data_IF_108830209386
#
_entry.id   IF_108830209386
#
_cell.length_a   1.000
_cell.length_b   1.000
_cell.length_c   1.000
_cell.angle_alpha   90.00
_cell.angle_beta   90.00
_cell.angle_gamma   90.00
#
_symmetry.space_group_name_H-M   'P 1'
#
loop_
_entity.id
_entity.type
_entity.pdbx_description
1 polymer ?
#
# COMPACT_ATOMS: atom_id res chain seq x y z
N UNK A 1 -4.91 9.23 -24.28
CA UNK A 1 -4.87 9.42 -22.45
C UNK A 1 -6.22 9.04 -22.62
N UNK A 2 -6.60 7.53 -21.72
CA UNK A 2 -8.21 6.84 -21.72
C UNK A 2 -8.58 7.48 -20.50
N UNK A 3 -10.02 8.18 -20.48
CA UNK A 3 -10.52 8.82 -19.17
C UNK A 3 -11.55 8.05 -19.17
N UNK A 4 -12.02 7.99 -17.86
CA UNK A 4 -13.55 7.72 -17.45
C UNK A 4 -13.78 8.94 -16.34
N UNK A 5 -14.74 10.35 -17.24
CA UNK A 5 -14.88 10.82 -16.15
C UNK A 5 -16.13 10.95 -15.30
N UNK A 6 -15.57 11.42 -13.63
CA UNK A 6 -16.59 10.96 -12.93
C UNK A 6 -16.18 9.87 -11.96
N UNK A 7 -15.84 9.00 -12.52
CA UNK A 7 -14.95 7.62 -11.45
C UNK A 7 -14.81 8.07 -10.25
N UNK A 8 -13.88 8.52 -10.00
CA UNK A 8 -13.01 8.48 -9.41
C UNK A 8 -14.38 9.86 -7.91
N UNK A 9 -14.85 10.56 -8.41
CA UNK A 9 -15.86 11.04 -7.79
C UNK A 9 -16.81 9.96 -7.19
N UNK A 10 -17.39 9.12 -7.75
CA UNK A 10 -18.31 8.11 -7.39
C UNK A 10 -17.74 7.07 -6.74
N UNK A 11 -16.06 6.21 -6.72
CA UNK A 11 -16.09 5.57 -6.06
C UNK A 11 -15.65 6.17 -4.82
N UNK A 12 -15.19 7.38 -4.62
CA UNK A 12 -14.38 8.12 -3.14
C UNK A 12 -15.45 8.61 -2.71
N UNK A 13 -16.29 9.50 -3.18
CA UNK A 13 -17.51 10.47 -2.53
C UNK A 13 -18.98 9.91 -2.81
N UNK A 14 -19.16 8.71 -3.33
CA UNK A 14 -20.48 8.32 -3.85
C UNK A 14 -21.20 9.13 -4.28
N UNK A 15 -20.92 10.14 -4.92
CA UNK A 15 -21.66 11.17 -5.59
C UNK A 15 -20.99 11.74 -6.89
N UNK A 16 -21.65 12.02 -7.30
CA UNK A 16 -21.40 12.21 -9.44
C UNK A 16 -20.40 14.02 -9.33
N UNK A 17 -20.85 14.77 -8.57
CA UNK A 17 -20.18 15.92 -9.14
C UNK A 17 -19.32 16.13 -7.76
N UNK A 18 -19.02 15.28 -6.43
CA UNK A 18 -17.64 15.78 -5.67
C UNK A 18 -16.50 15.85 -6.33
N UNK A 19 -16.08 17.63 -5.26
CA UNK A 19 -14.89 17.99 -5.84
C UNK A 19 -13.64 16.90 -5.25
N UNK A 20 -13.03 16.54 -6.42
CA UNK A 20 -12.06 15.57 -5.96
C UNK A 20 -10.13 16.60 -6.14
N UNK A 21 -9.67 16.94 -4.62
CA UNK A 21 -8.87 17.98 -4.98
C UNK A 21 -7.67 17.10 -5.61
N UNK A 22 -7.05 17.68 -6.79
CA UNK A 22 -5.83 17.62 -7.32
C UNK A 22 -4.20 17.87 -6.45
N UNK A 23 -2.95 17.12 -6.75
CA UNK A 23 -1.59 17.29 -6.24
C UNK A 23 -1.71 19.20 -5.95
N UNK A 24 -1.93 19.97 -6.91
CA UNK A 24 -1.81 21.76 -6.56
C UNK A 24 -3.04 22.11 -5.15
N UNK A 25 -4.02 21.46 -5.37
CA UNK A 25 -5.20 21.39 -4.53
C UNK A 25 -4.77 21.37 -2.83
N UNK A 26 -3.84 19.88 -2.57
CA UNK A 26 -3.63 19.61 -1.44
C UNK A 26 -2.40 20.06 -1.11
N UNK A 27 -1.27 20.65 -2.05
CA UNK A 27 -0.06 21.76 -1.31
C UNK A 27 -0.84 23.09 -0.99
N UNK A 28 -1.64 23.82 -2.49
CA UNK A 28 -2.08 24.84 -1.69
C UNK A 28 -3.14 25.12 -0.81
N UNK A 29 -3.75 24.45 -0.59
CA UNK A 29 -4.81 24.29 0.53
C UNK A 29 -6.41 24.81 -0.23
N UNK A 30 -7.01 25.40 0.86
CA UNK A 30 -8.30 26.19 0.09
C UNK A 30 -9.53 25.80 -0.17
N UNK A 31 -9.45 23.82 -0.20
CA UNK A 31 -10.82 23.57 -0.76
C UNK A 31 -11.31 22.88 0.72
N UNK A 32 -12.60 22.50 0.59
CA UNK A 32 -13.76 21.86 1.46
C UNK A 32 -13.54 20.70 1.53
N UNK A 33 -13.54 20.69 2.87
CA UNK A 33 -13.19 19.11 2.90
C UNK A 33 -14.84 18.40 3.42
N UNK A 34 -14.86 16.96 3.44
CA UNK A 34 -16.28 16.11 3.80
C UNK A 34 -16.76 16.67 4.92
N UNK A 35 -15.94 17.13 6.12
CA UNK A 35 -16.47 18.24 7.64
C UNK A 35 -16.96 19.16 7.57
N UNK A 36 -16.85 19.88 6.20
CA UNK A 36 -17.15 21.39 6.31
C UNK A 36 -16.21 22.05 6.15
N UNK A 37 -15.07 21.50 6.90
CA UNK A 37 -13.77 22.74 7.26
C UNK A 37 -12.94 22.84 5.90
N UNK A 38 -12.25 23.86 6.20
CA UNK A 38 -11.29 24.37 4.91
C UNK A 38 -9.82 23.61 5.29
N UNK A 39 -9.33 22.71 4.06
CA UNK A 39 -7.89 22.24 4.15
C UNK A 39 -6.65 23.43 4.10
N UNK A 40 -5.93 22.82 5.14
CA UNK A 40 -4.66 23.76 5.24
C UNK A 40 -3.63 23.39 4.23
N UNK A 41 -3.23 24.97 3.88
CA UNK A 41 -2.18 24.63 2.86
C UNK A 41 -1.07 23.58 3.56
N UNK A 42 0.33 23.37 2.47
CA UNK A 42 1.54 22.79 3.20
C UNK A 42 2.11 23.64 3.99
N UNK A 43 2.24 24.83 3.87
CA UNK A 43 2.85 25.80 4.88
C UNK A 43 2.43 25.62 6.12
N UNK A 44 1.14 25.87 6.02
CA UNK A 44 0.30 26.19 7.47
C UNK A 44 0.60 24.86 8.63
N UNK A 45 0.65 23.69 7.86
CA UNK A 45 0.96 21.94 7.75
C UNK A 45 1.95 22.30 8.72
N UNK A 46 2.93 22.58 7.65
CA UNK A 46 4.53 22.62 8.40
C UNK A 46 4.72 23.61 9.35
N UNK A 47 4.50 24.74 9.36
CA UNK A 47 4.40 25.37 11.12
C UNK A 47 3.63 25.21 12.16
N UNK A 48 2.63 24.37 11.93
CA UNK A 48 1.97 23.45 12.72
C UNK A 48 3.09 22.30 13.24
N UNK A 49 3.32 21.26 12.53
CA UNK A 49 4.49 20.52 12.29
C UNK A 49 5.61 21.20 13.46
N UNK A 50 6.22 21.93 13.07
CA UNK A 50 7.25 22.66 13.36
C UNK A 50 6.64 23.30 15.18
N UNK A 51 5.92 23.72 15.05
CA UNK A 51 5.41 23.76 16.65
C UNK A 51 5.41 22.65 17.85
N UNK A 52 4.68 21.51 17.22
CA UNK A 52 4.52 20.36 17.71
C UNK A 52 6.09 19.48 18.35
N UNK A 53 6.78 19.64 17.22
CA UNK A 53 8.56 19.36 17.69
C UNK A 53 8.75 20.33 18.52
N UNK A 54 8.63 21.85 18.64
CA UNK A 54 9.28 22.86 19.67
C UNK A 54 8.66 22.44 21.05
N UNK A 55 7.39 22.31 20.73
CA UNK A 55 6.54 21.80 21.91
C UNK A 55 7.08 20.74 22.95
N UNK A 56 7.15 19.59 22.10
CA UNK A 56 7.50 18.06 22.57
C UNK A 56 8.50 18.60 22.95
N UNK A 57 10.31 19.50 22.51
CA UNK A 57 11.94 19.25 23.10
C UNK A 57 11.56 20.16 24.12
N UNK A 58 10.04 21.18 24.39
CA UNK A 58 10.30 22.16 25.73
C UNK A 58 10.08 21.24 27.31
N UNK A 59 8.96 20.82 26.42
CA UNK A 59 8.24 19.39 27.17
C UNK A 59 9.43 18.51 27.69
N UNK A 60 10.01 17.69 27.05
CA UNK A 60 11.22 16.98 27.38
C UNK A 60 12.29 17.82 28.54
N UNK A 61 12.45 19.18 28.05
CA UNK A 61 13.78 19.88 28.84
C UNK A 61 13.38 19.83 30.02
N UNK A 62 11.88 20.59 29.95
CA UNK A 62 10.91 21.24 31.39
C UNK A 62 10.70 19.64 32.36
N UNK A 63 10.61 18.73 31.60
CA UNK A 63 10.81 17.92 32.72
C UNK A 63 12.03 17.04 32.82
N UNK A 64 12.82 17.27 32.35
CA UNK A 64 14.35 16.77 33.10
C UNK A 64 14.53 17.43 34.19
N UNK A 65 14.16 19.05 34.18
CA UNK A 65 14.63 20.13 34.80
C UNK A 65 13.54 20.34 35.96
N UNK A 66 12.76 19.08 35.90
CA UNK A 66 11.86 19.65 37.14
C UNK A 66 10.53 20.86 37.08
N UNK A 67 10.09 21.51 35.91
CA UNK A 67 9.62 22.50 35.78
C UNK A 67 8.23 22.24 35.98
N UNK A 68 7.44 21.44 36.44
CA UNK A 68 5.86 20.75 36.61
C UNK A 68 5.11 21.68 36.15
N UNK A 69 5.33 22.63 36.32
CA UNK A 69 3.82 23.91 36.20
C UNK A 69 4.08 24.39 34.66
N UNK A 70 5.21 24.55 33.96
CA UNK A 70 5.30 24.73 32.26
C UNK A 70 4.53 23.62 31.64
N UNK A 71 4.18 22.31 32.24
CA UNK A 71 4.31 20.64 31.66
C UNK A 71 2.69 20.57 30.62
N UNK A 72 2.02 21.45 31.43
CA UNK A 72 0.46 21.06 30.82
C UNK A 72 0.42 22.42 29.94
N UNK A 73 1.35 23.61 29.77
CA UNK A 73 1.38 24.23 28.68
C UNK A 73 1.78 23.76 27.18
N UNK A 74 2.94 22.94 27.76
CA UNK A 74 3.26 22.60 26.39
C UNK A 74 2.62 21.17 25.88
N UNK A 75 2.13 20.30 26.65
CA UNK A 75 1.47 19.21 26.49
C UNK A 75 -0.06 19.82 25.29
N UNK A 76 -0.58 20.86 25.99
CA UNK A 76 -1.60 21.39 25.19
C UNK A 76 -1.15 22.03 23.93
N UNK A 77 0.12 22.50 23.56
CA UNK A 77 0.19 22.84 22.53
C UNK A 77 0.63 21.73 21.67
N UNK A 78 1.50 20.82 22.52
CA UNK A 78 1.66 19.35 21.31
C UNK A 78 0.61 19.09 20.64
N UNK A 79 -0.78 18.93 21.45
CA UNK A 79 -1.61 17.79 21.14
C UNK A 79 -2.59 18.99 20.18
N UNK A 80 -2.42 20.36 20.66
CA UNK A 80 -3.41 20.85 19.29
C UNK A 80 -2.65 20.97 18.22
N UNK A 81 -1.21 20.38 17.81
CA UNK A 81 -0.80 20.59 16.48
C UNK A 81 -0.22 19.13 16.31
N UNK A 82 -0.51 18.28 16.55
CA UNK A 82 0.00 16.35 16.89
C UNK A 82 -0.28 16.38 15.39
N UNK A 83 -1.64 16.83 14.80
CA UNK A 83 -1.99 15.69 13.89
C UNK A 83 -1.43 16.38 12.34
N UNK A 84 -0.25 17.21 12.13
CA UNK A 84 0.53 18.02 11.77
C UNK A 84 2.18 17.29 12.06
N UNK A 85 2.74 16.87 13.00
CA UNK A 85 3.49 16.74 13.48
C UNK A 85 4.63 16.50 12.41
N UNK A 86 4.59 15.42 11.87
CA UNK A 86 5.18 14.72 11.02
C UNK A 86 5.51 15.93 9.71
N UNK A 87 4.91 17.32 9.61
CA UNK A 87 5.20 18.22 8.71
C UNK A 87 6.46 18.93 8.42
N UNK A 88 6.70 18.62 10.18
CA UNK A 88 7.85 19.61 10.41
C UNK A 88 9.58 19.13 10.04
N UNK A 89 9.12 17.68 9.70
CA UNK A 89 10.40 17.21 9.04
C UNK A 89 10.69 17.54 7.71
N UNK A 90 9.52 17.85 6.77
CA UNK A 90 9.54 18.23 5.71
C UNK A 90 10.02 19.57 4.97
N UNK A 91 10.98 19.44 4.46
CA UNK A 91 11.44 20.86 3.81
C UNK A 91 10.49 21.43 2.69
N UNK A 92 9.99 20.73 1.75
CA UNK A 92 9.43 21.53 0.17
C UNK A 92 7.87 20.34 0.41
N UNK A 93 7.11 21.10 -0.42
CA UNK A 93 6.08 20.52 -0.51
C UNK A 93 6.04 18.70 -1.36
N UNK A 94 7.29 19.12 -1.97
CA UNK A 94 7.54 18.11 -3.55
C UNK A 94 7.85 16.83 -2.43
N UNK A 95 8.45 16.68 -1.73
CA UNK A 95 8.65 15.73 -0.48
C UNK A 95 7.29 15.23 0.75
N UNK A 96 6.60 16.46 0.12
CA UNK A 96 4.96 15.48 0.33
C UNK A 96 4.35 14.15 -0.67
N UNK A 97 4.86 14.46 -1.12
CA UNK A 97 4.61 13.95 -2.64
C UNK A 97 4.97 12.59 -2.97
N UNK A 98 4.01 11.43 -3.05
CA UNK A 98 4.96 9.96 -3.45
C UNK A 98 5.01 9.90 -5.16
N UNK A 99 5.63 9.08 -5.26
CA UNK A 99 6.50 8.70 -6.35
C UNK A 99 5.15 8.39 -7.57
N UNK A 100 4.51 9.78 -8.25
CA UNK A 100 3.42 9.59 -9.09
C UNK A 100 3.38 8.95 -9.77
N UNK A 101 4.44 8.39 -11.19
CA UNK A 101 4.07 7.99 -12.03
C UNK A 101 4.43 6.64 -11.76
N UNK A 102 4.99 5.89 -11.04
CA UNK A 102 5.41 4.35 -10.22
C UNK A 102 3.63 4.24 -9.85
N UNK A 103 3.25 5.09 -9.00
CA UNK A 103 1.52 4.66 -8.66
C UNK A 103 0.52 4.58 -9.78
N UNK A 104 1.11 5.72 -10.62
CA UNK A 104 -0.36 5.47 -12.11
C UNK A 104 0.16 4.13 -12.64
N UNK A 105 1.35 3.86 -13.00
CA UNK A 105 1.22 2.97 -14.08
C UNK A 105 0.89 1.67 -13.00
N UNK A 106 1.50 1.25 -11.95
CA UNK A 106 1.02 0.30 -11.37
C UNK A 106 0.01 -0.40 -10.83
N UNK A 107 -0.89 1.06 -10.68
CA UNK A 107 -2.20 1.02 -10.34
C UNK A 107 -2.82 0.48 -11.89
N UNK A 108 -2.67 0.90 -12.59
CA UNK A 108 -3.21 0.44 -13.98
C UNK A 108 -3.04 -1.18 -14.51
N UNK A 109 -1.59 -1.54 -14.15
CA UNK A 109 -1.54 -3.03 -14.36
C UNK A 109 -1.97 -3.81 -12.98
N UNK A 110 -1.99 -3.62 -12.20
CA UNK A 110 -3.22 -3.85 -11.19
C UNK A 110 -4.46 -4.43 -11.61
N UNK A 111 -5.08 -3.54 -12.09
CA UNK A 111 -6.74 -2.47 -12.44
C UNK A 111 -6.97 -3.86 -13.67
N UNK A 112 -5.82 -3.60 -14.38
CA UNK A 112 -5.85 -4.54 -16.08
C UNK A 112 -5.89 -6.25 -15.63
N UNK A 113 -5.28 -6.10 -14.68
CA UNK A 113 -5.03 -8.06 -14.52
C UNK A 113 -6.33 -8.43 -13.75
N UNK A 114 -6.58 -7.33 -12.72
CA UNK A 114 -8.01 -7.38 -11.98
C UNK A 114 -9.52 -7.93 -12.95
N UNK A 115 -9.29 -6.74 -14.24
CA UNK A 115 -10.49 -6.81 -15.38
C UNK A 115 -10.23 -8.02 -15.99
N UNK A 116 -8.89 -8.50 -16.34
CA UNK A 116 -8.42 -10.09 -17.09
C UNK A 116 -8.78 -11.07 -16.10
N UNK A 117 -8.76 -10.99 -14.77
CA UNK A 117 -9.43 -11.74 -14.50
C UNK A 117 -10.82 -12.43 -13.61
N UNK A 118 -11.92 -11.43 -14.26
CA UNK A 118 -13.28 -11.07 -14.42
C UNK A 118 -13.74 -11.41 -15.64
N UNK A 119 -13.07 -11.47 -16.97
CA UNK A 119 -13.51 -11.94 -17.70
C UNK A 119 -13.41 -13.43 -17.77
N UNK A 120 -11.60 -13.80 -17.53
CA UNK A 120 -11.24 -14.98 -17.76
C UNK A 120 -12.38 -16.16 -17.11
N UNK A 121 -12.58 -15.51 -15.24
CA UNK A 121 -13.34 -16.42 -14.83
C UNK A 121 -14.83 -16.50 -15.56
N UNK A 122 -15.30 -15.34 -15.78
CA UNK A 122 -16.67 -15.67 -16.53
C UNK A 122 -16.73 -16.31 -18.13
N UNK A 123 -15.57 -16.09 -18.32
CA UNK A 123 -15.59 -17.10 -19.85
C UNK A 123 -15.31 -19.03 -19.24
N UNK A 124 -14.46 -19.10 -17.79
CA UNK A 124 -14.57 -20.23 -17.51
C UNK A 124 -15.82 -20.99 -16.81
N UNK A 125 -16.66 -20.18 -16.79
CA UNK A 125 -18.30 -20.11 -15.99
C UNK A 125 -18.57 -20.51 -16.94
N UNK A 126 -18.69 -19.75 -18.05
CA UNK A 126 -19.11 -20.47 -19.45
C UNK A 126 -19.20 -21.77 -19.94
N UNK A 127 -18.11 -21.95 -19.89
CA UNK A 127 -17.62 -22.99 -20.37
C UNK A 127 -17.74 -24.80 -19.87
N UNK A 128 -18.21 -23.87 -18.61
CA UNK A 128 -18.15 -25.30 -17.79
C UNK A 128 -19.93 -25.56 -17.27
N UNK A 129 -20.47 -24.07 -17.77
CA UNK A 129 -22.03 -24.40 -17.70
C UNK A 129 -22.55 -25.47 -18.78
N UNK A 130 -21.48 -25.84 -19.98
CA UNK A 130 -21.64 -26.08 -21.22
C UNK A 130 -21.35 -27.34 -21.18
N UNK A 131 -20.67 -28.12 -20.08
CA UNK A 131 -19.58 -29.03 -20.00
C UNK A 131 -18.90 -29.53 -20.94
N UNK A 132 -18.12 -28.70 -21.80
CA UNK A 132 -17.11 -28.69 -22.66
C UNK A 132 -16.01 -28.10 -22.29
N UNK A 133 -15.91 -27.36 -20.80
CA UNK A 133 -14.38 -27.06 -20.66
C UNK A 133 -13.49 -27.65 -20.68
N UNK A 134 -13.51 -29.32 -20.80
CA UNK A 134 -12.11 -30.35 -20.74
C UNK A 134 -11.69 -30.30 -22.35
N UNK A 135 -12.51 -30.00 -22.82
CA UNK A 135 -12.61 -30.31 -24.39
C UNK A 135 -11.77 -28.91 -25.27
N UNK A 136 -11.53 -27.92 -24.53
CA UNK A 136 -11.37 -26.35 -24.75
C UNK A 136 -9.53 -26.46 -24.10
N UNK A 137 -9.08 -27.12 -24.70
CA UNK A 137 -7.60 -27.38 -24.35
C UNK A 137 -6.97 -25.74 -24.12
N UNK A 138 -7.41 -24.74 -24.37
CA UNK A 138 -6.86 -23.25 -25.23
C UNK A 138 -7.21 -22.74 -23.72
N UNK A 139 -8.05 -23.02 -23.13
CA UNK A 139 -8.72 -22.36 -22.07
C UNK A 139 -8.30 -22.59 -20.67
N UNK A 140 -7.64 -23.75 -20.59
CA UNK A 140 -7.29 -24.73 -19.84
C UNK A 140 -5.45 -23.83 -20.12
N UNK A 141 -4.52 -23.59 -20.79
CA UNK A 141 -3.82 -23.20 -21.23
C UNK A 141 -3.37 -21.74 -20.81
N UNK A 142 -4.52 -21.09 -20.93
CA UNK A 142 -4.79 -19.64 -20.82
C UNK A 142 -4.95 -19.73 -19.10
N UNK A 143 -5.67 -20.19 -18.09
CA UNK A 143 -5.76 -20.28 -16.75
C UNK A 143 -4.57 -20.63 -16.11
N UNK A 144 -4.05 -21.96 -16.80
CA UNK A 144 -2.40 -22.30 -16.41
C UNK A 144 -1.31 -21.00 -16.25
N UNK A 145 -1.45 -20.18 -17.51
CA UNK A 145 -0.32 -19.11 -17.59
C UNK A 145 -0.79 -17.84 -16.94
N UNK A 146 -2.12 -17.80 -16.65
CA UNK A 146 -2.71 -17.12 -15.35
C UNK A 146 -2.05 -17.12 -13.83
N UNK A 147 -1.48 -17.95 -13.57
CA UNK A 147 -1.46 -18.06 -12.14
C UNK A 147 0.08 -17.18 -11.77
N UNK A 148 0.79 -16.97 -12.85
CA UNK A 148 2.12 -15.87 -11.95
C UNK A 148 1.02 -14.67 -12.15
N UNK A 149 0.37 -13.99 -12.74
CA UNK A 149 -0.49 -12.84 -12.97
C UNK A 149 -0.89 -12.50 -11.57
N UNK A 150 -1.45 -13.45 -11.25
CA UNK A 150 -1.93 -13.14 -9.76
C UNK A 150 -1.08 -12.50 -8.44
N UNK A 151 -0.35 -13.04 -8.91
CA UNK A 151 1.25 -12.53 -8.01
C UNK A 151 1.59 -11.17 -8.45
N UNK A 152 1.58 -10.94 -9.65
CA UNK A 152 1.54 -9.60 -9.97
C UNK A 152 0.99 -8.73 -9.71
N UNK A 153 -0.37 -8.91 -10.10
CA UNK A 153 -1.61 -8.22 -9.14
C UNK A 153 -1.24 -7.87 -7.95
N UNK A 154 -1.28 -8.80 -6.91
CA UNK A 154 -0.74 -8.83 -5.43
C UNK A 154 0.55 -7.73 -5.28
N UNK A 155 1.59 -8.05 -5.89
CA UNK A 155 2.82 -7.22 -5.84
C UNK A 155 2.07 -5.74 -6.23
N UNK A 156 1.50 -5.41 -7.22
CA UNK A 156 0.86 -4.05 -7.86
C UNK A 156 0.33 -3.29 -6.82
N UNK A 157 -0.39 -4.09 -5.85
CA UNK A 157 -1.35 -3.74 -5.00
C UNK A 157 -0.52 -3.20 -3.97
N UNK A 158 0.06 -3.90 -3.47
CA UNK A 158 0.99 -3.48 -2.32
C UNK A 158 2.27 -2.45 -2.81
N UNK A 159 2.30 -2.63 -3.94
CA UNK A 159 3.40 -0.96 -4.47
C UNK A 159 2.24 -0.19 -4.52
N UNK A 160 0.95 -0.16 -4.47
CA UNK A 160 -0.13 1.38 -5.05
C UNK A 160 -0.12 1.61 -2.91
N UNK A 161 -0.35 1.11 -2.86
CA UNK A 161 -0.47 0.51 -1.42
C UNK A 161 0.47 1.65 -0.20
N UNK A 162 1.41 0.71 -0.30
CA UNK A 162 3.05 1.66 0.71
C UNK A 162 3.74 2.90 0.07
N UNK A 163 3.77 2.79 -1.49
CA UNK A 163 4.35 3.79 -2.21
C UNK A 163 3.43 5.34 -2.48
N UNK A 164 1.94 4.78 -2.25
CA UNK A 164 1.24 5.83 -2.19
C UNK A 164 0.79 6.57 -0.79
N UNK A 165 1.48 5.71 0.34
CA UNK A 165 1.69 6.82 1.87
C UNK A 165 2.95 7.03 2.07
N UNK A 166 4.28 7.33 0.58
CA UNK A 166 5.31 7.58 0.93
C UNK A 166 4.87 9.62 1.05
N UNK A 167 5.68 10.04 1.84
CA UNK A 167 6.58 10.18 2.66
C UNK A 167 6.55 9.32 4.20
N UNK A 168 5.37 8.85 4.36
CA UNK A 168 4.84 8.43 5.75
C UNK A 168 4.82 6.81 6.26
N UNK A 169 5.53 6.97 7.85
CA UNK A 169 5.44 5.72 8.03
C UNK A 169 4.40 5.28 9.20
N UNK A 170 3.88 6.62 9.55
CA UNK A 170 2.08 7.13 9.99
C UNK A 170 2.06 8.29 9.38
N UNK A 171 0.83 7.65 9.00
CA UNK A 171 0.17 9.32 8.25
C UNK A 171 0.53 10.28 8.68
N UNK A 172 0.81 11.50 7.92
CA UNK A 172 0.86 12.98 8.68
C UNK A 172 1.67 13.28 10.29
N UNK A 173 2.16 11.97 10.68
CA UNK A 173 2.46 11.65 11.97
C UNK A 173 3.93 11.80 12.13
N UNK A 174 4.29 10.77 11.75
CA UNK A 174 6.09 10.12 11.33
C UNK A 174 6.12 9.70 9.82
N UNK A 175 7.36 10.44 9.51
CA UNK A 175 7.78 10.61 7.96
C UNK A 175 9.06 9.52 8.20
N UNK A 176 8.85 8.85 7.19
CA UNK A 176 10.01 7.45 6.87
C UNK A 176 11.64 8.17 6.97
N UNK A 177 12.09 9.18 6.72
CA UNK A 177 13.25 10.18 6.90
C UNK A 177 13.28 9.87 8.25
N UNK A 178 12.37 10.36 9.24
CA UNK A 178 12.38 10.56 10.80
C UNK A 178 12.83 8.88 11.90
N UNK A 179 11.68 7.88 10.95
CA UNK A 179 11.95 6.47 11.37
C UNK A 179 12.85 5.75 11.28
N UNK A 180 13.91 6.48 10.69
CA UNK A 180 14.71 5.06 10.20
C UNK A 180 16.22 4.73 11.31
N UNK A 181 16.51 3.76 11.85
CA UNK A 181 17.61 3.80 13.16
C UNK A 181 18.27 3.87 12.82
N UNK A 182 19.31 4.61 13.46
CA UNK A 182 21.38 5.58 13.19
C UNK A 182 22.03 3.64 12.92
N UNK A 183 22.09 3.27 11.89
CA UNK A 183 23.03 2.09 11.97
C UNK A 183 23.30 2.58 10.40
N UNK A 184 25.20 2.04 10.55
CA UNK A 184 26.01 2.11 9.83
C UNK A 184 25.37 1.47 7.90
N UNK A 185 25.93 2.04 7.45
CA UNK A 185 25.00 1.52 5.68
C UNK A 185 25.71 -0.14 5.16
N UNK A 186 26.60 -0.06 5.96
CA UNK A 186 28.12 -1.38 5.58
C UNK A 186 26.40 -2.94 6.35
N UNK A 187 26.22 -2.79 7.55
CA UNK A 187 25.03 -3.23 8.41
C UNK A 187 24.05 -3.66 7.64
N UNK A 188 23.27 -2.78 7.06
CA UNK A 188 22.25 -2.82 6.53
C UNK A 188 21.95 -3.58 4.93
N UNK A 189 23.50 -2.89 4.15
CA UNK A 189 23.49 -3.79 3.29
C UNK A 189 23.92 -5.66 3.39
N UNK A 190 24.55 -5.92 4.28
CA UNK A 190 24.91 -6.85 4.49
C UNK A 190 24.18 -7.91 5.22
N UNK A 191 22.96 -7.36 5.83
CA UNK A 191 22.10 -7.88 6.33
C UNK A 191 20.60 -7.93 5.14
N UNK A 192 20.57 -7.32 4.50
CA UNK A 192 19.83 -7.30 3.20
C UNK A 192 19.99 -8.13 2.46
N UNK A 193 21.17 -8.34 2.40
CA UNK A 193 22.03 -9.63 1.25
C UNK A 193 22.03 -11.02 1.51
N UNK A 194 22.30 -11.17 2.97
CA UNK A 194 21.55 -12.26 3.78
C UNK A 194 20.58 -13.05 3.57
N UNK A 195 19.76 -11.97 3.79
CA UNK A 195 18.38 -12.44 3.67
C UNK A 195 17.95 -12.58 1.82
N UNK A 196 17.99 -11.94 1.30
CA UNK A 196 18.02 -11.72 -0.30
C UNK A 196 18.83 -12.87 -0.71
N UNK A 197 19.66 -13.72 0.07
CA UNK A 197 20.21 -14.97 -0.89
C UNK A 197 19.16 -16.04 0.09
N UNK A 198 18.95 -16.08 1.19
CA UNK A 198 18.39 -16.67 2.25
C UNK A 198 16.85 -16.92 1.38
N UNK A 199 16.37 -16.46 1.23
CA UNK A 199 14.85 -16.28 0.87
C UNK A 199 14.85 -16.79 -0.97
N UNK A 200 15.38 -16.57 -2.13
CA UNK A 200 16.46 -16.64 -3.11
C UNK A 200 16.09 -18.24 -2.87
N UNK A 201 16.64 -18.95 -2.10
CA UNK A 201 17.02 -20.69 -2.04
C UNK A 201 15.87 -21.21 -1.79
N UNK A 202 15.30 -20.75 -0.62
CA UNK A 202 13.97 -21.14 -0.08
C UNK A 202 13.35 -21.09 -1.36
N UNK A 203 12.76 -19.62 -1.77
CA UNK A 203 11.52 -19.83 -3.08
C UNK A 203 11.95 -21.10 -4.27
N UNK A 204 13.42 -20.80 -4.69
CA UNK A 204 13.92 -22.40 -5.62
C UNK A 204 13.17 -23.61 -4.50
N UNK A 205 13.58 -23.82 -3.35
CA UNK A 205 13.36 -25.26 -2.95
C UNK A 205 11.88 -25.13 -2.83
N UNK A 206 11.12 -24.18 -2.72
CA UNK A 206 9.66 -24.46 -2.43
C UNK A 206 8.96 -24.85 -3.70
N UNK A 207 9.30 -24.11 -4.99
CA UNK A 207 9.11 -24.53 -6.03
C UNK A 207 8.89 -25.11 -6.73
N UNK A 208 10.15 -25.95 -6.30
CA UNK A 208 11.24 -27.06 -7.21
C UNK A 208 9.67 -28.57 -6.14
N UNK A 209 9.79 -28.20 -4.85
CA UNK A 209 8.79 -28.99 -4.27
C UNK A 209 7.25 -29.20 -5.36
N UNK A 210 6.90 -27.76 -4.58
CA UNK A 210 5.74 -28.14 -5.12
C UNK A 210 5.32 -28.19 -6.63
N UNK A 211 6.42 -28.03 -7.68
CA UNK A 211 6.24 -29.03 -9.09
C UNK A 211 6.16 -30.12 -9.24
N UNK A 212 7.34 -30.81 -8.35
CA UNK A 212 7.43 -32.17 -7.56
C UNK A 212 6.08 -32.86 -7.74
N UNK A 213 5.40 -32.20 -6.56
CA UNK A 213 3.99 -32.70 -6.07
C UNK A 213 2.98 -32.42 -7.23
N UNK A 214 2.60 -31.40 -7.60
CA UNK A 214 2.20 -31.17 -8.73
C UNK A 214 2.51 -32.34 -9.95
N UNK A 215 3.31 -32.72 -10.33
CA UNK A 215 3.25 -33.43 -11.18
C UNK A 215 3.49 -35.16 -10.61
N UNK A 216 3.75 -35.74 -9.81
CA UNK A 216 3.20 -36.53 -9.06
C UNK A 216 1.50 -37.09 -9.29
N UNK A 217 0.63 -36.17 -9.43
CA UNK A 217 -0.52 -36.08 -8.88
C UNK A 217 -1.66 -36.97 -7.72
N UNK A 218 -2.62 -36.87 -7.44
CA UNK A 218 -3.03 -37.26 -6.75
C UNK A 218 -2.91 -38.94 -6.58
N UNK A 219 -2.64 -39.14 -5.17
CA UNK A 219 -2.51 -40.99 -5.20
C UNK A 219 -3.59 -41.27 -5.32
N UNK A 220 -3.74 -42.14 -6.51
CA UNK A 220 -5.08 -43.06 -6.38
C UNK A 220 -5.17 -43.64 -4.81
N UNK A 221 -6.33 -43.50 -4.61
CA UNK A 221 -6.83 -44.02 -2.84
C UNK A 221 -6.90 -45.55 -3.48
N UNK A 222 -6.25 -46.35 -3.57
CA UNK A 222 -6.89 -48.14 -3.73
C UNK A 222 -8.64 -48.26 -3.50
N UNK A 223 -9.22 -48.04 -3.83
CA UNK A 223 -11.10 -48.52 -4.16
C UNK A 223 -11.02 -50.15 -3.84
N UNK A 224 -10.21 -50.46 -3.35
CA UNK A 224 -10.16 -52.02 -3.08
C UNK A 224 -10.36 -52.46 -1.46
N UNK A 225 -11.40 -51.86 -1.24
CA UNK A 225 -11.83 -52.09 0.13
C UNK A 225 -13.45 -51.86 0.21
N UNK A 226 -14.27 -52.17 -0.43
CA UNK A 226 -15.99 -52.08 -0.58
C UNK A 226 -15.77 -53.19 0.73
N UNK A 227 -16.56 -53.19 1.78
CA UNK A 227 -16.48 -54.07 2.73
C UNK A 227 -17.88 -54.82 1.67
N UNK A 228 -17.72 -56.56 1.53
CA UNK A 228 -18.66 -57.14 0.80
C UNK A 228 -19.59 -57.53 1.93
N UNK A 229 -21.33 -56.69 1.81
CA UNK A 229 -22.18 -57.43 2.35
C UNK A 229 -23.62 -57.00 1.52
#
# INVERSE_FOLDING_TARGET
KIELPKLLSIMGYRQLNAFVPGIKDIIEGGYTLQDGTTALSFEEKKKRGEKAIEALASYQIAKDEGRDDELAGFESTLQENFDYFGYGYLDSPEQSIPNVPLLFYTFRVMVAIGFYYILLFGIVWYFDRKKTLFDNKWILHVALWSLPLAYLAGQAGWIVSEVGRQPWAIQDILPVQAAISSLEVSSVITTFSLFLIMFTLLLIAEVRIMVKQIKKGPEEKDEDNKPVY
#
